data_IF_580692030966
#
_entry.id   IF_580692030966
#
_cell.length_a   1.000
_cell.length_b   1.000
_cell.length_c   1.000
_cell.angle_alpha   90.00
_cell.angle_beta   90.00
_cell.angle_gamma   90.00
#
_symmetry.space_group_name_H-M   'P 1'
#
loop_
_entity.id
_entity.type
_entity.pdbx_description
1 polymer ?
#
# COMPACT_ATOMS: atom_id res chain seq x y z
N UNK A 1 13.27 17.38 2.03
CA UNK A 1 12.18 16.53 2.61
C UNK A 1 11.79 16.70 3.67
N UNK A 2 11.00 16.15 3.90
CA UNK A 2 9.83 16.54 5.14
C UNK A 2 10.45 15.55 6.49
N UNK A 3 9.92 16.34 7.76
CA UNK A 3 9.95 15.98 8.57
C UNK A 3 9.72 14.30 8.65
N UNK A 4 8.46 14.13 7.91
CA UNK A 4 8.00 12.52 7.72
C UNK A 4 9.08 11.29 7.39
N UNK A 5 9.97 12.00 6.21
CA UNK A 5 10.37 11.41 5.40
C UNK A 5 11.55 11.32 5.89
N UNK A 6 12.18 12.48 6.67
CA UNK A 6 13.55 12.31 7.43
C UNK A 6 13.49 10.97 8.52
N UNK A 7 12.12 11.18 9.25
CA UNK A 7 11.97 10.23 10.20
C UNK A 7 12.12 8.88 9.91
N UNK A 8 11.21 8.36 8.95
CA UNK A 8 11.56 6.97 8.28
C UNK A 8 12.94 6.80 7.64
N UNK A 9 13.67 7.61 6.94
CA UNK A 9 15.00 7.08 6.75
C UNK A 9 15.96 6.81 7.87
N UNK A 10 15.72 7.58 8.83
CA UNK A 10 16.36 7.38 10.57
C UNK A 10 16.14 6.09 11.11
N UNK A 11 14.79 6.14 10.64
CA UNK A 11 14.30 4.04 11.21
C UNK A 11 14.59 3.12 10.69
N UNK A 12 14.89 3.23 9.22
CA UNK A 12 15.38 2.60 9.13
C UNK A 12 16.91 2.45 9.17
N UNK A 13 17.54 3.09 9.33
CA UNK A 13 19.07 3.97 9.44
C UNK A 13 19.44 3.03 11.04
N UNK A 14 18.47 3.67 12.02
CA UNK A 14 18.29 2.62 13.30
C UNK A 14 18.16 1.29 13.49
N UNK A 15 17.06 0.49 12.53
CA UNK A 15 17.12 -1.04 13.03
C UNK A 15 17.78 -1.37 12.02
N UNK A 16 18.34 -0.89 11.07
CA UNK A 16 18.86 -1.70 9.76
C UNK A 16 18.46 -2.69 8.85
N UNK A 17 17.10 -2.10 8.63
CA UNK A 17 16.06 -2.51 7.59
C UNK A 17 15.72 -1.91 6.40
N UNK A 18 15.59 -2.72 5.39
CA UNK A 18 14.21 -2.18 4.41
C UNK A 18 12.79 -1.69 4.98
N UNK A 19 12.71 0.04 5.12
CA UNK A 19 11.48 -0.10 5.32
C UNK A 19 10.02 0.31 4.81
N UNK A 20 9.32 0.22 4.33
CA UNK A 20 8.12 0.69 3.53
C UNK A 20 6.78 0.85 5.24
N UNK A 21 6.83 2.19 5.20
CA UNK A 21 6.37 2.75 6.24
C UNK A 21 4.69 3.13 6.09
N UNK A 22 4.26 1.91 5.10
CA UNK A 22 2.62 2.93 5.06
C UNK A 22 2.63 3.59 3.66
N UNK A 23 1.82 4.60 3.77
CA UNK A 23 1.35 5.87 2.84
C UNK A 23 2.04 7.43 3.33
N UNK A 24 2.35 8.08 2.95
CA UNK A 24 1.94 9.49 3.40
C UNK A 24 1.60 10.79 2.55
N UNK A 25 1.41 11.60 2.72
CA UNK A 25 1.10 12.81 1.58
C UNK A 25 2.20 13.35 1.07
N UNK A 26 2.30 13.38 -0.17
CA UNK A 26 3.41 14.73 -0.77
C UNK A 26 2.66 15.62 -1.32
N UNK A 27 3.49 16.55 -1.75
CA UNK A 27 3.18 17.48 -2.13
C UNK A 27 3.37 17.33 -3.93
N UNK A 28 2.35 17.21 -4.73
CA UNK A 28 2.04 17.35 -5.80
C UNK A 28 2.32 18.68 -6.37
N UNK A 29 2.67 18.84 -7.50
CA UNK A 29 2.98 19.67 -8.94
C UNK A 29 1.57 20.86 -8.96
N UNK A 30 0.70 20.37 -8.43
CA UNK A 30 -0.58 20.93 -8.87
C UNK A 30 -1.14 21.38 -7.06
N UNK A 31 -1.33 22.44 -7.45
CA UNK A 31 -1.33 23.53 -6.39
C UNK A 31 -2.61 22.78 -4.94
N UNK A 32 -2.54 23.00 -4.19
CA UNK A 32 -3.33 22.11 -3.27
C UNK A 32 -3.72 21.11 -3.17
N UNK A 33 -3.02 20.20 -3.88
CA UNK A 33 -3.07 18.91 -4.13
C UNK A 33 -2.07 17.71 -3.75
N UNK A 34 -1.70 16.98 -3.14
CA UNK A 34 -0.66 15.45 -2.66
C UNK A 34 -1.42 14.04 -4.10
N UNK A 35 0.22 13.64 -3.38
CA UNK A 35 0.39 11.87 -4.14
C UNK A 35 0.30 11.45 -2.45
N UNK A 36 -0.90 10.41 -2.50
CA UNK A 36 -0.76 9.56 -1.50
C UNK A 36 0.24 8.84 -1.93
N UNK A 37 1.82 8.60 -1.35
CA UNK A 37 2.95 8.03 -1.56
C UNK A 37 3.31 7.02 -0.89
N UNK A 38 3.56 5.64 -1.09
CA UNK A 38 4.17 4.88 -0.27
C UNK A 38 6.00 4.93 -0.92
N UNK A 39 6.66 5.05 0.53
CA UNK A 39 8.25 5.54 0.13
C UNK A 39 9.15 4.06 0.25
N UNK A 40 9.80 3.52 -0.29
CA UNK A 40 10.73 2.53 0.71
C UNK A 40 12.09 3.09 0.62
N UNK A 41 12.88 2.87 1.85
CA UNK A 41 14.07 3.11 2.56
C UNK A 41 15.15 1.92 2.53
N UNK A 42 16.52 2.09 2.38
CA UNK A 42 17.37 0.85 2.53
C UNK A 42 17.89 1.62 3.66
N UNK A 43 18.35 0.04 4.72
CA UNK A 43 18.71 0.10 5.73
C UNK A 43 20.18 1.36 6.28
N UNK A 44 20.84 1.72 5.08
CA UNK A 44 21.25 2.68 4.90
C UNK A 44 21.04 4.51 5.27
N UNK A 45 19.43 4.18 4.97
CA UNK A 45 18.79 5.47 4.97
C UNK A 45 18.01 6.14 3.68
N UNK A 46 18.85 5.72 2.47
CA UNK A 46 18.75 5.94 0.91
C UNK A 46 17.13 5.54 0.66
N UNK A 47 16.20 7.03 0.06
CA UNK A 47 15.06 6.21 -0.79
C UNK A 47 15.59 5.74 -1.85
N UNK A 48 15.36 4.26 -2.24
CA UNK A 48 15.37 3.20 -2.88
C UNK A 48 14.05 3.86 -3.93
N UNK A 49 13.28 3.95 -4.12
CA UNK A 49 11.66 4.24 -5.26
C UNK A 49 10.99 4.41 -3.96
N UNK A 50 9.53 5.05 -4.77
CA UNK A 50 8.49 5.48 -4.26
C UNK A 50 7.47 5.96 -5.10
N UNK A 51 6.50 5.49 -4.61
CA UNK A 51 4.96 4.72 -5.47
C UNK A 51 3.84 5.83 -5.14
N UNK A 52 3.45 6.84 -6.44
CA UNK A 52 1.96 7.41 -5.78
C UNK A 52 0.78 6.87 -5.99
N UNK A 53 0.08 6.32 -5.28
CA UNK A 53 -1.52 5.57 -5.40
C UNK A 53 -2.01 6.16 -6.97
N UNK A 54 -2.20 4.86 -8.11
CA UNK A 54 -2.59 5.32 -8.90
C UNK A 54 -4.36 5.31 -8.95
N UNK A 55 -4.81 4.34 -8.24
CA UNK A 55 -6.15 3.97 -8.19
C UNK A 55 -6.66 4.93 -6.95
N UNK A 56 -7.45 6.39 -6.79
CA UNK A 56 -8.16 6.82 -6.09
C UNK A 56 -8.94 6.19 -5.38
N UNK A 57 -9.57 6.13 -3.90
CA UNK A 57 -10.88 5.65 -3.29
C UNK A 57 -11.68 6.77 -3.96
N UNK A 58 -12.63 6.27 -3.81
CA UNK A 58 -14.19 6.75 -4.06
C UNK A 58 -15.03 6.12 -3.75
N UNK A 59 -16.03 6.14 -3.07
CA UNK A 59 -17.23 5.52 -3.00
C UNK A 59 -18.14 6.47 -2.21
N UNK A 60 -19.65 5.78 -2.40
CA UNK A 60 -20.71 6.50 -2.06
C UNK A 60 -22.16 5.54 -2.04
N UNK A 61 -22.34 5.63 -1.23
CA UNK A 61 -23.58 4.58 -0.34
C UNK A 61 -24.95 5.62 -0.15
N UNK A 62 -25.00 6.85 -0.63
CA UNK A 62 -25.90 7.67 -0.27
C UNK A 62 -26.06 8.36 1.06
N UNK A 63 -25.34 7.66 2.25
CA UNK A 63 -25.00 7.75 3.60
C UNK A 63 -23.62 8.49 3.58
N UNK A 64 -22.84 7.73 3.32
CA UNK A 64 -21.34 7.73 3.67
C UNK A 64 -20.81 8.12 2.07
N UNK A 65 -20.59 9.85 2.05
CA UNK A 65 -19.71 10.08 0.25
C UNK A 65 -17.48 9.48 1.03
N UNK A 66 -16.90 9.32 0.40
CA UNK A 66 -15.35 9.58 0.00
C UNK A 66 -14.83 9.70 -0.94
N UNK A 67 -13.80 10.93 -1.39
CA UNK A 67 -13.13 11.00 -2.61
C UNK A 67 -12.01 11.41 -2.31
N UNK A 68 -11.11 10.61 -2.55
CA UNK A 68 -9.71 11.01 -2.40
C UNK A 68 -9.52 11.98 -3.20
N UNK A 69 -10.09 11.69 -4.45
CA UNK A 69 -9.61 12.89 -5.87
C UNK A 69 -9.90 14.22 -5.43
N UNK A 70 -10.32 14.49 -4.16
CA UNK A 70 -11.09 16.08 -3.71
C UNK A 70 -9.43 16.45 -3.31
N UNK A 71 -8.51 16.00 -2.61
CA UNK A 71 -7.40 16.25 -1.85
C UNK A 71 -6.06 15.91 -2.86
N UNK A 72 -6.02 14.30 -3.74
CA UNK A 72 -5.28 13.99 -3.96
C UNK A 72 -4.97 13.93 -5.14
N UNK A 73 -4.30 13.66 -6.18
CA UNK A 73 -3.79 13.77 -7.46
C UNK A 73 -3.32 12.00 -7.67
N UNK A 74 -3.74 11.29 -8.65
CA UNK A 74 -3.54 10.22 -9.06
C UNK A 74 -2.20 9.86 -9.65
N UNK A 75 -1.49 8.84 -9.28
CA UNK A 75 -0.38 8.56 -9.47
C UNK A 75 -0.21 7.81 -10.79
N UNK A 76 1.04 7.96 -12.17
CA UNK A 76 0.80 7.42 -13.31
C UNK A 76 1.72 6.79 -13.53
N UNK A 77 2.32 5.95 -12.29
CA UNK A 77 3.79 5.13 -12.49
C UNK A 77 3.69 3.70 -12.17
N UNK A 78 3.64 2.32 -12.34
CA UNK A 78 3.67 1.42 -11.59
C UNK A 78 4.96 1.59 -11.12
N UNK A 79 5.67 0.99 -10.18
CA UNK A 79 6.34 1.33 -9.55
C UNK A 79 6.76 -0.50 -8.90
N UNK A 80 8.52 -0.85 -9.41
CA UNK A 80 8.73 -2.01 -8.68
C UNK A 80 10.15 -1.46 -8.42
N UNK A 81 11.01 -2.00 -7.37
CA UNK A 81 12.72 -2.21 -6.92
C UNK A 81 12.92 -3.47 -6.44
N UNK A 82 14.32 -3.68 -6.82
CA UNK A 82 14.88 -4.48 -6.31
C UNK A 82 15.78 -4.21 -5.02
N UNK A 83 15.13 -5.56 -4.37
CA UNK A 83 15.90 -5.23 -2.60
C UNK A 83 16.39 -6.85 -2.38
N UNK A 84 18.00 -6.92 -2.14
CA UNK A 84 18.66 -8.06 -1.97
C UNK A 84 18.45 -9.28 -3.19
N UNK A 85 18.11 -8.87 -4.37
CA UNK A 85 18.32 -9.66 -6.10
C UNK A 85 16.45 -10.21 -5.80
N UNK A 86 15.54 -9.87 -4.73
CA UNK A 86 14.20 -9.76 -4.95
C UNK A 86 13.81 -8.51 -5.66
N UNK A 87 12.62 -8.32 -6.65
CA UNK A 87 11.83 -7.81 -7.30
C UNK A 87 10.84 -7.30 -6.65
N UNK A 88 10.42 -6.36 -5.85
CA UNK A 88 9.23 -6.08 -5.34
C UNK A 88 8.67 -5.33 -5.60
N UNK A 89 6.99 -5.29 -5.98
CA UNK A 89 5.87 -4.52 -6.67
C UNK A 89 5.39 -3.59 -5.23
N UNK A 90 5.07 -2.01 -5.33
CA UNK A 90 4.56 -1.71 -4.64
C UNK A 90 3.36 -0.91 -4.92
N UNK A 91 2.31 -1.09 -4.30
CA UNK A 91 0.83 -0.62 -4.14
C UNK A 91 -0.04 0.30 -3.30
N UNK A 92 -1.04 0.66 -3.35
CA UNK A 92 -1.84 1.44 -2.40
C UNK A 92 -3.03 0.62 -2.25
N UNK A 93 -3.96 -0.03 -1.08
CA UNK A 93 -4.73 0.24 -0.48
C UNK A 93 -6.05 -0.12 -1.85
N UNK A 94 -6.11 1.08 -2.05
CA UNK A 94 -7.44 0.58 -3.28
C UNK A 94 -7.50 0.20 -4.37
N UNK A 95 -5.73 -0.07 -4.34
CA UNK A 95 -5.28 -0.66 -6.08
C UNK A 95 -5.61 -2.16 -6.13
N UNK A 96 -6.05 -2.69 -4.47
CA UNK A 96 -5.69 -4.15 -3.99
C UNK A 96 -7.28 -4.62 -5.59
N UNK A 97 -7.70 -3.62 -5.87
CA UNK A 97 -8.96 -4.19 -6.83
C UNK A 97 -8.82 -3.94 -8.54
N UNK A 98 -7.22 -3.38 -8.79
CA UNK A 98 -7.40 -3.26 -10.37
C UNK A 98 -5.90 -4.60 -10.72
N UNK A 99 -6.30 -5.69 -11.29
CA UNK A 99 -5.42 -6.71 -11.14
C UNK A 99 -4.36 -6.79 -12.80
N UNK A 100 -5.22 -5.47 -13.21
CA UNK A 100 -4.23 -4.84 -14.16
C UNK A 100 -3.40 -4.02 -13.58
N UNK A 101 -2.69 -3.00 -12.81
CA UNK A 101 -1.86 -2.83 -12.10
C UNK A 101 -0.95 -3.76 -11.41
N UNK A 102 -1.34 -5.08 -11.15
CA UNK A 102 -0.42 -6.20 -10.41
C UNK A 102 0.10 -6.68 -11.84
N UNK A 103 -1.07 -6.99 -12.82
CA UNK A 103 -0.12 -7.75 -14.13
C UNK A 103 1.01 -6.66 -15.10
N UNK A 104 0.48 -5.66 -14.99
CA UNK A 104 1.77 -4.51 -15.66
C UNK A 104 3.03 -4.42 -14.71
N UNK A 105 2.98 -5.05 -13.47
CA UNK A 105 4.46 -5.25 -12.58
C UNK A 105 5.39 -5.93 -13.40
N UNK A 106 4.53 -7.17 -14.24
CA UNK A 106 5.55 -8.16 -14.86
C UNK A 106 5.88 -9.30 -13.98
N UNK A 107 6.79 -9.95 -13.93
CA UNK A 107 7.38 -11.17 -12.88
C UNK A 107 7.82 -10.50 -11.79
N UNK A 108 7.29 -10.56 -10.45
CA UNK A 108 7.84 -10.08 -9.27
C UNK A 108 7.75 -10.97 -8.30
N UNK A 109 8.88 -11.20 -7.26
CA UNK A 109 8.74 -12.21 -6.47
C UNK A 109 7.65 -11.77 -4.98
N UNK A 110 7.77 -10.47 -4.68
CA UNK A 110 6.60 -9.84 -3.15
C UNK A 110 6.02 -9.03 -4.18
N UNK A 111 4.75 -8.60 -3.34
CA UNK A 111 4.14 -7.21 -3.58
C UNK A 111 3.56 -6.79 -2.29
N UNK A 112 3.94 -5.33 -2.06
CA UNK A 112 3.69 -4.63 -0.78
C UNK A 112 2.44 -3.85 -0.86
N UNK A 113 1.32 -4.07 -0.26
CA UNK A 113 0.20 -3.12 -0.10
C UNK A 113 0.01 -2.70 1.26
N UNK A 114 0.56 -1.44 2.04
CA UNK A 114 -0.38 -0.67 2.87
C UNK A 114 -1.47 -0.21 2.47
N UNK A 115 -2.36 -0.24 3.74
CA UNK A 115 -3.83 -0.17 3.48
C UNK A 115 -4.72 0.52 4.75
N UNK A 116 -5.76 0.52 4.22
CA UNK A 116 -6.60 1.28 5.34
C UNK A 116 -8.02 1.16 5.05
N UNK A 117 -8.55 -0.28 4.48
CA UNK A 117 -9.62 -0.49 4.33
C UNK A 117 -10.29 -0.26 5.27
N UNK A 118 -11.90 0.16 4.77
CA UNK A 118 -12.88 0.22 5.56
C UNK A 118 -13.27 -1.21 5.93
N UNK A 119 -14.24 -1.18 7.41
CA UNK A 119 -14.80 -2.02 8.04
C UNK A 119 -15.61 -3.47 7.12
N UNK A 120 -16.79 -2.82 6.66
CA UNK A 120 -17.21 -3.74 5.78
C UNK A 120 -16.74 -4.41 4.39
N UNK A 121 -15.74 -3.52 3.84
CA UNK A 121 -15.33 -3.53 2.49
C UNK A 121 -14.21 -4.86 2.79
N UNK A 122 -13.50 -4.34 3.73
CA UNK A 122 -12.98 -5.59 4.59
C UNK A 122 -12.95 -6.51 4.81
N UNK A 123 -13.92 -6.77 5.83
CA UNK A 123 -14.62 -8.13 5.79
C UNK A 123 -15.46 -8.84 4.96
N UNK A 124 -15.90 -8.04 3.53
CA UNK A 124 -16.33 -9.34 2.17
C UNK A 124 -15.30 -9.09 1.32
N UNK A 125 -14.12 -8.52 1.17
CA UNK A 125 -12.89 -8.72 0.04
C UNK A 125 -11.78 -8.89 0.81
N UNK A 126 -11.36 -8.44 1.77
CA UNK A 126 -9.84 -7.94 1.95
C UNK A 126 -8.95 -9.62 1.92
N UNK A 127 -9.01 -10.36 2.14
CA UNK A 127 -8.33 -12.03 1.96
C UNK A 127 -8.61 -12.06 1.16
N UNK A 128 -9.69 -12.33 0.54
CA UNK A 128 -10.24 -12.55 -0.98
C UNK A 128 -9.43 -12.19 -1.49
N UNK A 129 -9.19 -10.85 -1.97
CA UNK A 129 -8.40 -10.15 -2.83
C UNK A 129 -7.15 -10.40 -2.97
N UNK A 130 -6.54 -10.46 -1.79
CA UNK A 130 -4.92 -10.56 -1.13
C UNK A 130 -4.11 -11.56 -1.87
N UNK A 131 -5.13 -12.94 -1.49
CA UNK A 131 -4.85 -14.17 -1.66
C UNK A 131 -5.38 -14.22 -3.14
N UNK A 132 -6.00 -13.51 -4.18
CA UNK A 132 -6.10 -13.89 -5.68
C UNK A 132 -4.93 -12.79 -6.18
N UNK A 133 -4.29 -11.82 -5.88
CA UNK A 133 -3.28 -11.03 -5.94
C UNK A 133 -1.94 -12.28 -5.91
N UNK A 134 -1.98 -12.80 -5.02
CA UNK A 134 -0.77 -13.74 -4.56
C UNK A 134 -0.56 -14.60 -5.62
N UNK A 135 -1.91 -15.60 -5.57
CA UNK A 135 -1.94 -16.60 -6.57
C UNK A 135 -1.89 -16.18 -8.64
N UNK A 136 -2.92 -15.16 -9.05
CA UNK A 136 -2.83 -15.19 -10.62
C UNK A 136 -1.40 -13.89 -10.74
N UNK A 137 -0.45 -13.75 -9.74
CA UNK A 137 0.95 -12.85 -10.33
C UNK A 137 2.10 -13.74 -9.89
N UNK A 138 1.66 -15.00 -9.12
CA UNK A 138 2.48 -16.33 -8.11
C UNK A 138 3.82 -15.56 -8.07
N UNK A 139 3.79 -14.85 -6.74
CA UNK A 139 4.49 -14.11 -6.05
C UNK A 139 3.85 -14.14 -4.42
N UNK A 140 4.85 -13.69 -3.40
CA UNK A 140 4.62 -13.51 -2.56
C UNK A 140 3.66 -12.06 -2.32
N UNK A 141 2.46 -11.84 -1.26
CA UNK A 141 1.85 -10.75 -1.21
C UNK A 141 1.47 -10.64 0.01
N UNK A 142 2.29 -9.35 0.71
CA UNK A 142 2.17 -8.84 1.75
C UNK A 142 1.20 -8.01 1.95
N UNK A 143 0.22 -7.97 2.29
CA UNK A 143 -1.18 -6.67 2.94
C UNK A 143 -1.00 -6.39 4.64
N UNK A 144 -0.55 -5.37 4.37
CA UNK A 144 -0.72 -4.84 5.90
C UNK A 144 -1.71 -3.69 5.86
N UNK A 145 -2.71 -3.55 6.85
CA UNK A 145 -3.83 -3.30 7.31
C UNK A 145 -4.11 -2.13 8.35
N UNK A 146 -4.32 -1.15 8.70
CA UNK A 146 -4.81 -0.40 9.91
C UNK A 146 -5.98 -1.39 10.30
N UNK A 147 -5.63 -1.71 11.40
CA UNK A 147 -7.40 -2.04 12.54
C UNK A 147 -7.64 -1.12 13.23
N UNK A 148 -9.52 -0.85 13.55
CA UNK A 148 -9.44 -0.11 14.98
C UNK A 148 -10.48 0.72 14.24
N UNK A 149 -11.23 1.94 15.47
CA UNK A 149 -11.88 2.64 15.65
C UNK A 149 -11.26 3.67 15.70
N UNK A 150 -11.22 4.83 14.67
CA UNK A 150 -10.75 6.38 14.66
C UNK A 150 -11.42 7.15 15.27
N UNK A 151 -10.92 8.24 15.98
CA UNK A 151 -12.05 8.85 16.20
C UNK A 151 -12.83 9.89 15.31
N UNK A 152 -12.54 9.81 14.14
CA UNK A 152 -13.93 10.37 13.46
C UNK A 152 -14.86 9.28 12.98
N UNK A 153 -14.78 8.43 14.03
CA UNK A 153 -16.33 7.14 13.95
C UNK A 153 -15.47 6.13 13.05
N UNK A 154 -14.63 6.63 11.84
CA UNK A 154 -14.59 5.43 11.17
C UNK A 154 -13.61 4.33 11.66
N UNK A 155 -14.32 3.73 10.47
CA UNK A 155 -13.46 1.66 11.64
C UNK A 155 -13.26 1.14 10.44
N UNK A 156 -11.96 0.83 10.70
CA UNK A 156 -11.20 0.29 9.49
C UNK A 156 -10.88 -1.63 9.80
N UNK A 157 -10.37 -2.47 9.08
CA UNK A 157 -10.84 -3.36 8.94
C UNK A 157 -9.62 -4.50 10.00
N UNK A 158 -8.14 -3.66 9.33
CA UNK A 158 -7.22 -5.29 10.06
C UNK A 158 -6.85 -5.93 9.45
N UNK A 159 -6.69 -6.85 9.79
CA UNK A 159 -6.30 -8.20 9.33
C UNK A 159 -5.28 -8.18 8.42
N UNK A 160 -4.07 -7.55 8.89
CA UNK A 160 -2.51 -7.79 7.73
C UNK A 160 -2.22 -9.07 7.62
N UNK A 161 -1.87 -9.66 6.45
CA UNK A 161 -1.66 -10.88 6.44
C UNK A 161 -0.60 -10.89 5.29
N UNK A 162 0.20 -12.41 5.44
CA UNK A 162 1.17 -12.36 4.54
C UNK A 162 0.34 -13.70 3.40
N UNK A 163 0.75 -13.73 2.61
CA UNK A 163 0.21 -15.27 1.24
C UNK A 163 1.62 -15.16 0.59
N UNK A 164 1.01 -16.62 0.43
CA UNK A 164 1.87 -17.04 -0.70
C UNK A 164 1.94 -17.41 -2.00
N UNK A 165 3.14 -17.89 -2.96
CA UNK A 165 2.06 -18.07 -4.30
C UNK A 165 0.91 -18.79 -4.79
N UNK A 166 0.50 -19.63 -3.72
CA UNK A 166 -0.18 -20.75 -3.66
C UNK A 166 -1.40 -20.24 -3.44
N UNK A 167 -1.84 -18.93 -2.76
CA UNK A 167 -2.70 -18.51 -1.95
C UNK A 167 -2.88 -18.39 -0.39
N UNK A 168 -1.91 -19.37 0.32
CA UNK A 168 -1.81 -19.79 1.64
C UNK A 168 -2.11 -18.59 2.16
N UNK A 169 -2.72 -18.26 3.55
CA UNK A 169 -2.42 -17.34 4.57
C UNK A 169 -0.88 -18.13 5.23
N UNK A 170 0.27 -17.41 4.86
CA UNK A 170 1.44 -17.67 6.01
C UNK A 170 1.11 -17.37 7.38
N UNK A 171 0.76 -16.15 7.60
CA UNK A 171 0.70 -15.50 8.66
C UNK A 171 -0.58 -14.45 8.15
N UNK A 172 -1.36 -14.03 9.44
CA UNK A 172 -2.33 -12.90 10.20
C UNK A 172 -2.20 -11.99 11.12
N UNK A 173 -2.33 -10.87 11.45
CA UNK A 173 -3.00 -10.30 12.49
C UNK A 173 -3.81 -9.16 12.14
N UNK A 174 -4.60 -9.81 13.89
CA UNK A 174 -6.31 -9.35 13.68
C UNK A 174 -6.24 -7.56 13.85
#
# INVERSE_FOLDING_TARGET
NGVIQTELARLAVEHQVYLLAGSIPLKSAIMDKYYNAALMYAPDGNLLCAYNKIHLFKFNDGVVAYDEGVNFVAGDKVICCEIDGFKVGLSICYDLRFPELFRVMGVVDVILLPSAFTYQTGLAHWELLARARAVENQCYFVAVNQGGEHESGRKTYGHSLICDPWGEVLASCA
#
